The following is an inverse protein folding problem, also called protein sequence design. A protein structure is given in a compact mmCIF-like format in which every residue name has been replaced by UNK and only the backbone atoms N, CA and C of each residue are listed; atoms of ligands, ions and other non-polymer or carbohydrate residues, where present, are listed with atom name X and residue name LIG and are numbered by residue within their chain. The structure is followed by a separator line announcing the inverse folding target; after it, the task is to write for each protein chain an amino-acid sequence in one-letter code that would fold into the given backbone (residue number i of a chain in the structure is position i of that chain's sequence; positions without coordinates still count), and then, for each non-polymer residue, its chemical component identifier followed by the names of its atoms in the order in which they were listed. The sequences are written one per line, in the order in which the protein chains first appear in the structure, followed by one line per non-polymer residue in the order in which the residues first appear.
data_IF_182685515598
#
_entry.id   IF_182685515598
#
_cell.length_a   1.000
_cell.length_b   1.000
_cell.length_c   1.000
_cell.angle_alpha   90.00
_cell.angle_beta   90.00
_cell.angle_gamma   90.00
#
_symmetry.space_group_name_H-M   'P 1'
#
loop_
_entity.id
_entity.type
_entity.pdbx_description
1 polymer ?
#
# COMPACT_ATOMS: atom_id res chain seq x y z
N UNK A 1 4.64 13.91 20.15
CA UNK A 1 3.88 14.03 18.72
C UNK A 1 2.29 13.59 18.39
N UNK A 2 2.30 13.77 17.36
CA UNK A 2 0.68 13.65 17.11
C UNK A 2 0.70 12.13 16.79
N UNK A 3 -0.47 11.28 17.17
CA UNK A 3 -0.76 10.05 17.46
C UNK A 3 -1.43 9.57 16.59
N UNK A 4 -1.67 9.53 14.91
CA UNK A 4 -2.75 8.35 14.57
C UNK A 4 -3.25 7.45 14.66
N UNK A 5 -4.53 7.63 14.85
CA UNK A 5 -4.92 6.70 15.01
C UNK A 5 -5.27 5.56 13.60
N UNK A 6 -5.33 4.18 14.08
CA UNK A 6 -5.51 3.56 12.63
C UNK A 6 -6.53 3.59 11.26
N UNK A 7 -7.90 4.67 11.97
CA UNK A 7 -8.71 4.94 10.90
C UNK A 7 -8.11 6.23 10.33
N UNK A 8 -7.15 6.58 11.09
CA UNK A 8 -6.33 8.26 10.30
C UNK A 8 -5.22 7.34 9.21
N UNK A 9 -4.69 6.79 9.93
CA UNK A 9 -3.72 6.18 9.00
C UNK A 9 -4.38 5.79 7.83
N UNK A 10 -5.20 4.58 7.68
CA UNK A 10 -5.83 4.06 6.26
C UNK A 10 -6.21 5.27 5.57
N UNK A 11 -6.84 6.57 6.19
CA UNK A 11 -6.99 7.57 5.56
C UNK A 11 -6.07 8.84 5.37
N UNK A 12 -5.13 8.46 5.38
CA UNK A 12 -4.06 8.90 4.85
C UNK A 12 -3.28 8.38 3.92
N UNK A 13 -3.38 6.88 4.06
CA UNK A 13 -2.81 6.17 3.48
C UNK A 13 -3.30 6.11 1.85
N UNK A 14 -4.94 5.39 1.95
CA UNK A 14 -5.65 5.65 0.95
C UNK A 14 -5.40 6.83 -0.25
N UNK A 15 -5.79 8.51 0.49
CA UNK A 15 -6.03 9.50 0.01
C UNK A 15 -4.66 10.24 -0.92
N UNK A 16 -3.81 9.92 0.03
CA UNK A 16 -2.27 10.64 -0.41
C UNK A 16 -1.11 9.83 -0.50
N UNK A 17 -0.58 9.12 0.62
CA UNK A 17 0.32 8.44 -0.33
C UNK A 17 0.26 7.41 -0.95
N UNK A 18 -0.69 6.42 -1.33
CA UNK A 18 -0.40 5.58 -2.24
C UNK A 18 -0.55 5.95 -3.50
N UNK A 19 -1.56 7.11 -3.95
CA UNK A 19 -1.40 8.08 -4.99
C UNK A 19 0.31 8.49 -5.38
N UNK A 20 0.57 8.89 -4.47
CA UNK A 20 1.91 10.02 -4.67
C UNK A 20 2.78 8.90 -4.73
N UNK A 21 2.60 7.50 -4.22
CA UNK A 21 4.04 6.50 -4.74
C UNK A 21 3.47 6.00 -6.16
N UNK A 22 2.42 6.25 -6.49
CA UNK A 22 2.17 5.52 -7.77
C UNK A 22 2.61 6.44 -9.07
N UNK A 23 2.31 7.37 -8.35
CA UNK A 23 2.21 8.63 -9.77
C UNK A 23 4.21 9.11 -9.46
N UNK A 24 4.73 8.39 -8.79
CA UNK A 24 6.43 8.79 -8.60
C UNK A 24 7.26 7.28 -9.08
N UNK A 25 5.92 6.40 -9.47
CA UNK A 25 6.34 5.05 -10.01
C UNK A 25 5.89 5.12 -11.82
N UNK A 26 5.17 6.28 -11.77
CA UNK A 26 4.63 6.50 -13.35
C UNK A 26 3.64 5.03 -13.97
N UNK A 27 2.78 5.10 -12.50
CA UNK A 27 1.87 4.06 -12.63
C UNK A 27 0.18 4.65 -12.48
N UNK A 28 -0.93 4.25 -13.03
CA UNK A 28 -1.64 5.13 -12.83
C UNK A 28 -2.83 4.11 -11.52
N UNK A 29 -3.60 5.26 -11.11
CA UNK A 29 -3.68 4.86 -9.58
C UNK A 29 -4.66 3.94 -9.86
N UNK A 30 -5.63 3.61 -11.62
CA UNK A 30 -6.80 2.50 -11.42
C UNK A 30 -6.36 1.20 -11.45
N UNK A 31 -4.54 1.10 -11.81
CA UNK A 31 -3.65 -0.45 -11.94
C UNK A 31 -3.87 -0.75 -10.57
N UNK A 32 -4.48 -0.46 -9.71
CA UNK A 32 -4.05 -1.40 -7.91
C UNK A 32 -5.30 -0.67 -7.50
N UNK A 33 -6.02 -2.09 -6.89
CA UNK A 33 -7.04 -1.87 -5.86
C UNK A 33 -7.08 -2.77 -4.86
N UNK A 34 -7.23 -2.00 -3.65
CA UNK A 34 -6.72 -2.48 -2.31
C UNK A 34 -8.62 -2.74 -1.31
N UNK A 35 -8.55 -3.93 -1.16
CA UNK A 35 -9.75 -4.31 -0.49
C UNK A 35 -9.74 -3.29 0.83
N UNK A 36 -11.00 -2.67 1.34
CA UNK A 36 -10.98 -1.72 2.91
C UNK A 36 -10.47 -3.24 3.60
N UNK A 37 -10.62 -4.59 3.83
CA UNK A 37 -10.28 -5.19 4.82
C UNK A 37 -9.01 -5.43 4.68
N UNK A 38 -7.72 -5.20 3.29
CA UNK A 38 -6.63 -5.03 3.83
C UNK A 38 -5.79 -4.32 4.68
N UNK A 39 -6.31 -3.14 4.43
CA UNK A 39 -5.92 -1.67 5.01
C UNK A 39 -5.77 -1.86 6.57
N UNK A 40 -6.08 -2.59 7.64
CA UNK A 40 -6.10 -3.16 8.92
C UNK A 40 -4.38 -3.86 9.19
N UNK A 41 -4.35 -4.39 8.30
CA UNK A 41 -2.98 -5.21 7.99
C UNK A 41 -1.80 -4.65 7.34
N UNK A 42 -2.15 -3.55 6.40
CA UNK A 42 -0.95 -2.73 6.14
C UNK A 42 -0.34 -1.76 7.08
N UNK A 43 -1.54 -1.03 7.93
CA UNK A 43 -1.48 -0.11 8.92
C UNK A 43 -0.88 -0.90 10.07
N UNK A 44 -0.92 -2.20 10.70
CA UNK A 44 -1.09 -2.38 11.74
C UNK A 44 0.84 -3.55 12.17
N UNK A 45 0.85 -4.09 11.28
CA UNK A 45 2.45 -5.21 11.27
C UNK A 45 3.58 -3.92 12.37
N UNK A 46 3.64 -2.90 12.07
CA UNK A 46 4.73 -2.68 12.54
C UNK A 46 4.39 -1.25 14.07
N UNK A 47 4.13 -2.47 15.03
CA UNK A 47 3.75 -1.51 16.58
C UNK A 47 4.15 -0.21 17.11
N UNK A 48 2.93 0.37 17.84
CA UNK A 48 3.51 1.86 18.22
C UNK A 48 4.39 2.76 17.25
N UNK A 49 4.82 3.20 16.21
CA UNK A 49 5.02 3.75 15.01
C UNK A 49 3.66 5.08 15.96
N UNK A 50 3.91 6.25 16.43
CA UNK A 50 3.40 7.09 16.34
C UNK A 50 3.03 8.01 15.12
N UNK A 51 4.32 8.04 13.56
CA UNK A 51 3.85 8.47 12.60
C UNK A 51 3.55 7.08 11.62
N UNK A 52 3.85 7.89 10.24
CA UNK A 52 3.44 6.87 9.42
C UNK A 52 4.57 6.35 8.53
N UNK A 53 5.73 6.40 8.94
CA UNK A 53 6.77 6.63 8.28
C UNK A 53 7.04 4.91 7.47
N UNK A 54 6.92 3.87 8.32
CA UNK A 54 6.79 2.72 8.48
C UNK A 54 5.36 2.42 7.31
N UNK A 55 4.43 2.76 7.31
CA UNK A 55 3.20 3.14 6.81
C UNK A 55 3.58 3.13 5.31
N UNK A 56 4.52 4.31 4.96
CA UNK A 56 5.15 4.35 3.51
C UNK A 56 5.62 3.87 2.86
N UNK A 57 6.62 3.08 4.10
CA UNK A 57 7.54 2.03 3.11
C UNK A 57 7.14 0.86 2.85
N UNK A 58 6.02 0.00 3.79
CA UNK A 58 5.21 -0.74 3.31
C UNK A 58 4.52 -0.55 2.22
N UNK A 59 4.07 0.73 1.96
CA UNK A 59 3.02 1.32 0.46
C UNK A 59 4.40 1.37 -0.62
N UNK A 60 5.51 1.86 -0.71
CA UNK A 60 6.40 1.55 -1.30
C UNK A 60 6.88 0.34 -1.69
N UNK A 61 6.99 -0.69 -1.21
CA UNK A 61 7.24 -2.01 -1.27
C UNK A 61 5.85 -2.46 -1.98
N UNK A 62 4.56 -2.28 -1.38
CA UNK A 62 3.96 -3.18 -2.76
C UNK A 62 4.03 -2.24 -4.31
N UNK A 63 4.07 -1.00 -4.29
CA UNK A 63 4.07 0.05 -5.47
C UNK A 63 5.34 -0.80 -6.62
N UNK A 64 6.15 -1.15 -5.72
CA UNK A 64 7.79 -1.63 -6.69
C UNK A 64 7.46 -2.90 -6.87
N UNK A 65 6.97 -3.94 -6.24
CA UNK A 65 6.23 -5.18 -6.42
C UNK A 65 5.83 -5.06 -7.71
N UNK A 66 4.15 -4.19 -7.61
CA UNK A 66 3.40 -4.39 -8.88
C UNK A 66 4.11 -3.32 -10.06
N UNK A 67 5.11 -2.55 -9.54
CA UNK A 67 5.90 -2.23 -11.14
C UNK A 67 6.46 -3.04 -11.97
N UNK A 68 7.14 -4.15 -10.78
CA UNK A 68 8.11 -5.14 -11.22
C UNK A 68 7.22 -6.23 -12.38
N UNK A 69 6.09 -6.25 -11.56
CA UNK A 69 4.88 -7.51 -12.50
C UNK A 69 4.47 -6.86 -13.43
N UNK A 70 4.22 -5.16 -13.84
CA UNK A 70 3.65 -4.84 -14.97
C UNK A 70 5.05 -5.31 -15.97
N UNK A 71 6.17 -4.92 -15.56
CA UNK A 71 7.64 -5.13 -16.43
C UNK A 71 7.67 -6.44 -16.81
N UNK A 72 7.17 -7.55 -15.94
CA UNK A 72 7.32 -9.15 -16.45
C UNK A 72 5.98 -9.34 -17.19
N UNK A 73 5.13 -8.83 -17.36
CA UNK A 73 3.69 -8.71 -18.61
C UNK A 73 2.81 -9.68 -17.96
N UNK A 74 2.90 -9.74 -16.54
CA UNK A 74 2.10 -10.70 -15.70
C UNK A 74 0.49 -10.17 -15.87
N UNK A 75 0.42 -8.84 -15.26
CA UNK A 75 -1.42 -8.63 -15.60
C UNK A 75 -1.03 -6.56 -15.84
N UNK A 76 -2.43 -5.92 -16.03
CA UNK A 76 -2.28 -4.38 -16.22
C UNK A 76 -2.89 -4.10 -14.73
N UNK A 77 -3.60 -4.87 -14.40
CA UNK A 77 -4.46 -4.40 -13.06
C UNK A 77 -4.06 -5.59 -11.94
N UNK A 78 -3.96 -5.47 -10.77
CA UNK A 78 -3.99 -5.89 -9.22
C UNK A 78 -4.98 -5.84 -8.55
N UNK A 79 -6.01 -6.59 -7.57
CA UNK A 79 -6.56 -6.19 -6.91
C UNK A 79 -5.52 -7.44 -5.75
N UNK A 80 -6.10 -6.57 -4.60
CA UNK A 80 -5.29 -7.16 -3.76
C UNK A 80 -6.09 -7.12 -2.74
N UNK A 81 -6.39 -8.47 -2.35
CA UNK A 81 -7.74 -8.89 -1.36
C UNK A 81 -6.77 -9.48 -0.22
N UNK A 82 -7.50 -9.88 1.05
CA UNK A 82 -6.98 -10.55 2.02
C UNK A 82 -6.42 -11.94 1.44
N UNK A 83 -6.46 -12.93 0.40
CA UNK A 83 -5.97 -14.08 0.23
C UNK A 83 -4.91 -14.03 -0.88
N UNK A 84 -4.70 -12.96 -1.68
CA UNK A 84 -3.60 -12.64 -2.08
C UNK A 84 -2.46 -11.65 -1.68
N UNK A 85 -2.74 -10.55 -0.16
CA UNK A 85 -2.04 -9.95 0.20
C UNK A 85 -0.07 -9.88 0.36
N UNK A 86 -0.31 -11.24 1.09
CA UNK A 86 1.09 -11.65 1.04
C UNK A 86 1.87 -11.83 -0.50
N UNK A 87 1.51 -11.96 -1.13
CA UNK A 87 2.11 -11.95 -2.32
C UNK A 87 2.83 -10.47 -2.71
N UNK A 88 1.96 -9.48 -1.97
CA UNK A 88 2.40 -8.23 -2.19
C UNK A 88 3.02 -7.05 -1.23
N UNK A 89 3.02 -7.70 0.21
CA UNK A 89 3.16 -6.74 1.70
C UNK A 89 4.75 -7.73 2.02
N UNK A 90 5.99 -6.90 2.44
CA UNK A 90 6.95 -7.31 2.45
C UNK A 90 6.69 -8.14 3.86
N UNK A 91 7.41 -9.68 4.18
CA UNK A 91 7.54 -10.06 5.30
C UNK A 91 8.05 -9.43 6.45
#
# INVERSE_FOLDING_TARGET
MPSYTDSEKIAIATKYVLPEKLKAAGISPSVIVIDDNVWPVIVRPLGYDAGIRTLERTIDGVVRKVARMMVEGKTSSFHITTDNMKEFLPQ
#
